data_IF_591750865309
#
_entry.id   IF_591750865309
#
_cell.length_a   1.000
_cell.length_b   1.000
_cell.length_c   1.000
_cell.angle_alpha   90.00
_cell.angle_beta   90.00
_cell.angle_gamma   90.00
#
_symmetry.space_group_name_H-M   'P 1'
#
loop_
_entity.id
_entity.type
_entity.pdbx_description
1 polymer ?
#
# COMPACT_ATOMS: atom_id res chain seq x y z
N UNK A 1 -25.83 3.56 11.90
CA UNK A 1 -26.48 2.65 10.92
C UNK A 1 -25.95 1.43 11.15
N UNK A 2 -24.87 1.30 10.79
CA UNK A 2 -24.18 -0.98 11.15
C UNK A 2 -24.67 -1.08 11.93
N UNK A 3 -24.00 -0.30 13.36
CA UNK A 3 -24.28 -1.11 14.25
C UNK A 3 -25.54 -1.08 14.90
N UNK A 4 -26.50 -0.05 14.62
CA UNK A 4 -28.01 -0.20 14.64
C UNK A 4 -28.14 -1.52 14.18
N UNK A 5 -28.13 -1.79 13.21
CA UNK A 5 -28.78 -2.59 12.33
C UNK A 5 -28.62 -4.06 12.99
N UNK A 6 -27.09 -3.79 13.28
CA UNK A 6 -26.20 -5.57 14.41
C UNK A 6 -27.15 -5.39 15.48
N UNK A 7 -27.67 -4.60 16.07
CA UNK A 7 -28.53 -4.88 17.36
C UNK A 7 -29.62 -5.61 16.75
N UNK A 8 -30.33 -5.00 15.96
CA UNK A 8 -31.74 -5.21 15.81
C UNK A 8 -32.33 -6.38 14.92
N UNK A 9 -30.73 -7.13 14.45
CA UNK A 9 -30.74 -8.26 13.69
C UNK A 9 -29.29 -8.68 13.63
N UNK A 10 -29.33 -9.31 14.86
CA UNK A 10 -28.01 -10.42 14.98
C UNK A 10 -27.24 -11.37 14.13
N UNK A 11 -28.14 -11.83 13.11
CA UNK A 11 -27.98 -12.81 12.44
C UNK A 11 -26.97 -12.03 11.26
N UNK A 12 -27.39 -11.28 10.63
CA UNK A 12 -26.90 -10.04 9.45
C UNK A 12 -25.41 -10.17 9.43
N UNK A 13 -25.13 -10.61 8.57
CA UNK A 13 -23.33 -10.45 7.95
C UNK A 13 -23.47 -8.89 6.81
N UNK A 14 -22.88 -8.42 7.72
CA UNK A 14 -21.84 -7.19 6.56
C UNK A 14 -20.75 -7.25 5.75
N UNK A 15 -20.46 -7.27 4.22
CA UNK A 15 -19.21 -7.31 4.16
C UNK A 15 -19.33 -5.65 3.03
N UNK A 16 -18.16 -4.94 3.65
CA UNK A 16 -17.99 -3.28 3.27
C UNK A 16 -16.46 -3.40 3.14
N UNK A 17 -16.38 -2.66 2.07
CA UNK A 17 -14.90 -2.46 1.44
C UNK A 17 -14.55 -0.69 1.77
N UNK A 18 -13.86 -1.13 2.60
CA UNK A 18 -13.29 0.75 2.75
C UNK A 18 -11.52 1.07 3.03
N UNK A 19 -11.45 2.01 2.55
CA UNK A 19 -9.91 2.62 3.20
C UNK A 19 -9.48 2.75 4.16
N UNK A 20 -10.33 2.83 5.25
CA UNK A 20 -10.57 2.99 6.47
C UNK A 20 -10.94 1.95 7.82
N UNK A 21 -10.49 1.61 8.81
CA UNK A 21 -11.51 0.60 9.53
C UNK A 21 -12.90 1.19 9.58
N UNK A 22 -13.95 0.64 9.99
CA UNK A 22 -15.32 1.37 10.46
C UNK A 22 -15.04 1.67 11.89
N UNK A 23 -14.56 0.81 12.82
CA UNK A 23 -14.60 0.91 14.14
C UNK A 23 -15.18 0.77 14.98
N UNK A 24 -15.99 -0.27 14.47
CA UNK A 24 -16.89 -0.95 15.06
C UNK A 24 -16.69 -2.42 15.61
N UNK A 25 -17.69 -1.94 17.01
CA UNK A 25 -17.07 -3.69 17.70
C UNK A 25 -17.60 -4.80 17.17
N UNK A 26 -16.37 -5.64 16.99
CA UNK A 26 -16.58 -6.97 16.21
C UNK A 26 -16.12 -7.07 14.65
N UNK A 27 -15.81 -6.07 14.27
CA UNK A 27 -14.91 -5.81 13.22
C UNK A 27 -14.25 -6.72 12.77
N UNK A 28 -13.94 -7.16 11.77
CA UNK A 28 -12.90 -7.87 11.18
C UNK A 28 -12.30 -7.90 9.98
N UNK A 29 -11.21 -7.33 9.73
CA UNK A 29 -10.35 -6.24 8.72
C UNK A 29 -9.51 -7.41 7.66
N UNK A 30 -9.71 -7.60 6.88
CA UNK A 30 -9.34 -7.90 5.87
C UNK A 30 -8.36 -7.55 4.85
N UNK A 31 -6.52 -7.22 5.33
CA UNK A 31 -6.02 -6.48 4.67
C UNK A 31 -5.96 -6.79 3.46
N UNK A 32 -5.93 -5.97 1.94
CA UNK A 32 -5.75 -6.11 0.83
C UNK A 32 -4.50 -5.82 0.82
N UNK A 33 -2.84 -6.85 0.30
CA UNK A 33 -2.40 -6.57 -0.41
C UNK A 33 -1.91 -5.99 -1.56
N UNK A 34 -0.81 -5.50 -1.75
CA UNK A 34 -1.05 -5.34 -3.67
C UNK A 34 -0.47 -6.87 -4.33
N UNK A 35 -0.42 -7.13 -5.56
CA UNK A 35 -0.30 -7.94 -6.02
C UNK A 35 1.23 -8.37 -5.73
N UNK A 36 1.42 -10.02 -5.43
CA UNK A 36 2.45 -9.81 -5.27
C UNK A 36 3.73 -9.50 -7.01
N UNK A 37 4.91 -9.37 -6.63
CA UNK A 37 5.82 -8.88 -7.96
C UNK A 37 6.75 -10.11 -8.42
N UNK A 38 6.22 -10.74 -9.41
CA UNK A 38 7.08 -11.79 -10.22
C UNK A 38 8.34 -11.48 -10.76
N UNK A 39 9.49 -11.35 -9.54
CA UNK A 39 10.57 -10.68 -9.87
C UNK A 39 11.74 -12.04 -10.19
N UNK A 40 12.14 -11.87 -11.00
CA UNK A 40 13.20 -13.12 -11.74
C UNK A 40 12.85 -14.62 -11.88
N UNK A 41 11.61 -14.75 -12.49
CA UNK A 41 10.97 -16.00 -12.53
C UNK A 41 10.83 -16.48 -13.90
N UNK A 42 10.66 -17.77 -14.06
CA UNK A 42 10.61 -17.90 -15.39
C UNK A 42 9.11 -17.45 -16.31
N UNK A 43 9.59 -17.38 -17.77
CA UNK A 43 8.57 -16.59 -18.73
C UNK A 43 6.92 -17.44 -18.10
N UNK A 44 6.61 -18.91 -17.58
CA UNK A 44 5.45 -18.88 -17.37
C UNK A 44 5.01 -18.73 -15.94
N UNK A 45 5.77 -19.02 -14.95
CA UNK A 45 5.57 -18.42 -13.38
C UNK A 45 5.29 -16.67 -13.57
N UNK A 46 6.00 -16.23 -14.27
CA UNK A 46 5.56 -14.34 -14.71
C UNK A 46 3.88 -14.91 -15.50
N UNK A 47 3.65 -15.45 -16.35
CA UNK A 47 2.29 -15.18 -16.79
C UNK A 47 1.18 -16.15 -15.88
N UNK A 48 1.53 -16.77 -15.41
CA UNK A 48 0.76 -17.62 -14.15
C UNK A 48 0.47 -15.98 -13.10
N UNK A 49 0.87 -15.15 -12.66
CA UNK A 49 0.62 -14.31 -11.80
C UNK A 49 -0.53 -13.11 -12.14
N UNK A 50 -1.45 -13.68 -10.84
CA UNK A 50 -2.29 -12.26 -11.09
C UNK A 50 -2.53 -10.98 -11.11
N UNK A 51 -0.81 -10.61 -11.19
CA UNK A 51 -0.80 -9.06 -11.28
C UNK A 51 -0.59 -8.91 -13.13
N UNK A 52 0.03 -10.26 -13.71
CA UNK A 52 0.26 -10.31 -15.48
C UNK A 52 -1.01 -10.32 -15.71
N UNK A 53 -1.97 -11.04 -15.01
CA UNK A 53 -3.28 -11.13 -15.37
C UNK A 53 -4.52 -10.11 -15.70
N UNK A 54 -3.76 -9.43 -14.55
CA UNK A 54 -5.16 -7.74 -14.57
C UNK A 54 -4.24 -7.23 -15.27
N UNK A 55 -3.00 -6.61 -15.68
CA UNK A 55 -2.48 -6.06 -16.55
C UNK A 55 -2.86 -6.66 -18.13
N UNK A 56 -2.81 -7.55 -18.63
CA UNK A 56 -3.26 -8.64 -19.91
C UNK A 56 -4.69 -8.34 -20.49
N UNK A 57 -5.84 -8.46 -19.26
CA UNK A 57 -7.17 -8.35 -18.99
C UNK A 57 -7.47 -6.54 -19.46
N UNK A 58 -6.53 -5.62 -18.60
CA UNK A 58 -6.89 -3.84 -18.66
C UNK A 58 -6.10 -3.71 -19.96
N UNK A 59 -5.05 -4.57 -20.91
CA UNK A 59 -4.43 -3.93 -21.63
C UNK A 59 -5.58 -4.63 -22.93
N UNK A 60 -6.14 -5.46 -22.69
CA UNK A 60 -7.39 -5.96 -23.92
C UNK A 60 -8.76 -4.84 -23.82
N UNK A 61 -9.04 -4.13 -22.73
CA UNK A 61 -9.99 -3.43 -22.59
C UNK A 61 -9.93 -2.38 -23.74
N UNK A 62 -8.50 -2.15 -23.76
CA UNK A 62 -7.72 -1.04 -25.01
C UNK A 62 -7.74 -1.47 -26.09
N UNK A 63 -6.60 -2.30 -26.23
CA UNK A 63 -6.41 -2.82 -27.31
C UNK A 63 -6.61 -4.65 -27.61
N UNK A 64 -8.29 -4.89 -28.54
CA UNK A 64 -8.59 -6.51 -27.77
C UNK A 64 -7.38 -7.28 -28.58
N UNK A 65 -6.83 -6.98 -29.12
CA UNK A 65 -6.02 -8.00 -30.11
C UNK A 65 -4.68 -8.57 -29.34
N UNK A 66 -4.46 -7.82 -28.05
CA UNK A 66 -3.23 -7.84 -27.19
C UNK A 66 -3.35 -9.07 -26.97
N UNK A 67 -1.82 -9.49 -26.98
CA UNK A 67 -1.20 -11.05 -26.64
C UNK A 67 -0.14 -11.46 -25.85
N UNK A 68 0.46 -11.58 -24.56
CA UNK A 68 1.05 -11.67 -23.97
C UNK A 68 1.82 -12.74 -24.69
N UNK A 69 2.88 -12.48 -25.46
CA UNK A 69 4.44 -13.02 -25.70
C UNK A 69 5.39 -13.00 -24.66
N UNK A 70 6.41 -14.14 -24.99
CA UNK A 70 7.39 -14.42 -24.02
C UNK A 70 8.53 -13.18 -23.28
N UNK A 71 8.72 -12.17 -24.69
CA UNK A 71 9.70 -10.96 -24.59
C UNK A 71 8.78 -9.66 -24.05
N UNK A 72 7.44 -10.04 -23.99
CA UNK A 72 6.29 -8.92 -23.48
C UNK A 72 6.52 -9.07 -22.09
N UNK A 73 5.99 -10.47 -21.85
CA UNK A 73 5.95 -11.49 -20.13
C UNK A 73 7.22 -10.63 -19.32
N UNK A 74 8.41 -10.45 -19.61
CA UNK A 74 9.66 -9.96 -19.14
C UNK A 74 9.44 -8.21 -19.30
N UNK A 75 9.09 -7.75 -20.15
CA UNK A 75 8.86 -6.26 -19.88
C UNK A 75 7.59 -5.71 -18.64
N UNK A 76 6.13 -7.02 -19.04
CA UNK A 76 5.23 -6.61 -18.01
C UNK A 76 6.01 -7.06 -16.63
N UNK A 77 6.69 -7.85 -16.45
CA UNK A 77 6.68 -8.14 -15.09
C UNK A 77 7.53 -7.14 -14.31
N UNK A 78 8.76 -6.67 -15.09
CA UNK A 78 9.16 -5.07 -15.55
C UNK A 78 8.37 -4.17 -14.17
N UNK A 79 7.01 -3.61 -15.19
CA UNK A 79 6.42 -2.75 -14.81
C UNK A 79 5.55 -3.20 -13.93
N UNK A 80 5.19 -4.19 -13.57
CA UNK A 80 4.85 -4.48 -12.31
C UNK A 80 5.70 -4.46 -10.69
N UNK A 81 6.51 -4.90 -10.93
CA UNK A 81 7.77 -4.39 -10.26
C UNK A 81 7.66 -3.29 -9.78
N UNK A 82 8.09 -1.99 -10.87
CA UNK A 82 8.37 -0.86 -10.78
C UNK A 82 7.03 -0.16 -9.92
N UNK A 83 5.79 -0.83 -10.70
CA UNK A 83 4.98 -0.37 -9.67
C UNK A 83 4.41 -0.78 -8.44
N UNK A 84 4.99 -1.38 -7.98
CA UNK A 84 4.71 -1.61 -6.39
C UNK A 84 3.68 -2.86 -6.24
N UNK A 85 3.50 -3.81 -7.39
CA UNK A 85 2.29 -4.48 -7.57
C UNK A 85 0.79 -3.87 -7.15
N UNK A 86 0.87 -2.64 -7.37
CA UNK A 86 -0.57 -1.66 -6.99
C UNK A 86 -1.56 -2.26 -7.96
N UNK A 87 -2.72 -2.71 -8.09
CA UNK A 87 -3.93 -3.27 -8.39
C UNK A 87 -4.05 -1.23 -9.77
N UNK A 88 -4.47 -0.57 -9.19
CA UNK A 88 -4.47 0.79 -9.79
C UNK A 88 -3.69 1.29 -10.71
N UNK A 89 -2.00 1.28 -10.61
CA UNK A 89 -1.25 1.43 -11.02
C UNK A 89 -1.02 0.73 -12.40
N UNK A 90 -1.23 -0.45 -12.39
CA UNK A 90 -1.01 -1.23 -13.71
C UNK A 90 -1.98 -1.16 -14.20
N UNK A 91 -3.42 -0.85 -13.76
CA UNK A 91 -4.10 -0.67 -14.76
C UNK A 91 -4.00 0.55 -15.55
N UNK A 92 -3.37 1.61 -15.00
CA UNK A 92 -3.31 2.95 -15.50
C UNK A 92 -2.79 2.68 -16.68
N UNK A 93 -1.58 1.50 -16.18
CA UNK A 93 -0.08 1.68 -16.94
C UNK A 93 -0.94 -0.02 -18.22
N UNK A 94 -1.77 -0.44 -18.09
CA UNK A 94 -1.86 -1.28 -19.18
C UNK A 94 -2.77 -0.33 -20.40
N UNK A 95 -3.36 0.82 -19.70
CA UNK A 95 -3.91 1.77 -20.50
C UNK A 95 -3.32 2.38 -21.49
N UNK A 96 -2.14 2.27 -21.40
CA UNK A 96 -1.17 2.93 -22.57
C UNK A 96 -0.40 1.60 -23.99
N UNK A 97 -1.19 0.55 -23.33
CA UNK A 97 -0.39 -0.23 -24.82
C UNK A 97 -1.53 0.48 -25.98
N UNK A 98 -2.40 1.08 -26.03
CA UNK A 98 -3.09 1.70 -26.91
C UNK A 98 -1.95 2.16 -28.12
N UNK A 99 -0.87 2.61 -27.19
CA UNK A 99 0.59 3.85 -27.46
C UNK A 99 1.53 3.35 -28.06
N UNK A 100 1.93 2.66 -26.55
CA UNK A 100 3.20 2.37 -26.59
C UNK A 100 3.51 0.71 -26.46
N UNK A 101 4.63 0.36 -26.82
CA UNK A 101 4.81 -1.39 -26.50
C UNK A 101 4.80 -1.31 -24.86
N UNK A 102 4.74 -2.64 -24.30
CA UNK A 102 5.12 -2.76 -22.85
C UNK A 102 6.38 -2.29 -22.64
N UNK A 103 7.42 -2.75 -23.52
CA UNK A 103 8.78 -2.25 -23.47
C UNK A 103 9.23 -0.82 -23.04
N UNK A 104 8.42 0.22 -24.22
CA UNK A 104 8.40 1.44 -23.60
C UNK A 104 7.73 2.15 -22.61
N UNK A 105 6.51 1.38 -21.92
CA UNK A 105 6.56 1.55 -20.97
C UNK A 105 7.50 1.24 -20.14
N UNK A 106 8.01 0.25 -19.43
CA UNK A 106 8.95 -0.27 -18.86
C UNK A 106 9.98 0.96 -18.87
N UNK A 107 10.54 1.16 -20.10
CA UNK A 107 11.90 2.00 -20.13
C UNK A 107 11.26 3.96 -20.18
N UNK A 108 9.68 3.90 -20.12
CA UNK A 108 9.29 5.24 -19.28
C UNK A 108 9.08 5.04 -18.14
N UNK A 109 9.03 4.60 -18.00
CA UNK A 109 8.87 4.40 -15.86
C UNK A 109 10.25 4.32 -14.86
N UNK A 110 11.54 3.61 -16.15
CA UNK A 110 12.73 3.64 -15.39
C UNK A 110 13.47 4.75 -15.55
N UNK A 111 12.75 5.77 -16.36
CA UNK A 111 13.25 7.06 -16.99
C UNK A 111 12.64 8.28 -15.78
N UNK A 112 11.64 7.50 -15.17
CA UNK A 112 10.79 8.47 -14.10
C UNK A 112 10.23 9.57 -14.81
N UNK A 113 9.89 8.96 -16.19
CA UNK A 113 9.32 9.90 -17.29
C UNK A 113 7.33 10.06 -16.86
N UNK A 114 6.46 10.79 -16.65
CA UNK A 114 4.83 11.00 -16.23
C UNK A 114 4.57 9.67 -17.12
N UNK A 115 3.51 8.88 -17.10
CA UNK A 115 2.92 8.28 -17.95
C UNK A 115 1.78 8.67 -18.56
N UNK A 116 1.27 8.93 -19.91
CA UNK A 116 0.12 9.61 -20.12
C UNK A 116 -1.47 9.47 -19.02
N UNK A 117 -1.63 10.57 -18.97
CA UNK A 117 -3.27 10.09 -18.03
C UNK A 117 -3.80 9.50 -19.05
N UNK A 118 -4.66 8.17 -18.77
CA UNK A 118 -5.64 7.14 -19.16
C UNK A 118 -6.99 8.23 -19.21
N UNK A 119 -7.09 8.19 -20.58
CA UNK A 119 -8.55 8.41 -21.08
C UNK A 119 -9.25 7.87 -21.50
N UNK A 120 -10.08 7.04 -19.95
CA UNK A 120 -10.74 6.31 -19.14
C UNK A 120 -12.09 7.05 -19.27
N UNK A 121 -12.79 7.37 -20.18
CA UNK A 121 -13.80 7.79 -19.95
C UNK A 121 -15.05 6.44 -19.10
N UNK A 122 -15.28 7.08 -18.18
CA UNK A 122 -16.27 5.85 -17.47
C UNK A 122 -15.42 5.98 -15.90
N UNK A 123 -14.61 5.98 -15.30
CA UNK A 123 -13.61 5.84 -13.95
C UNK A 123 -13.95 7.15 -13.41
N UNK A 124 -14.01 6.96 -12.18
CA UNK A 124 -14.04 8.11 -11.12
C UNK A 124 -13.11 9.04 -11.01
N UNK A 125 -13.09 10.12 -10.90
CA UNK A 125 -12.11 11.68 -11.17
C UNK A 125 -10.90 11.09 -10.17
N UNK A 126 -10.67 10.41 -9.19
CA UNK A 126 -10.24 9.96 -8.08
C UNK A 126 -9.39 8.51 -8.45
N UNK A 127 -9.44 8.06 -9.51
CA UNK A 127 -9.02 6.44 -10.44
C UNK A 127 -8.34 6.62 -11.84
N UNK A 128 -8.65 8.09 -11.92
CA UNK A 128 -8.41 8.87 -13.82
C UNK A 128 -6.56 9.15 -13.57
N UNK A 129 -6.08 8.57 -12.16
CA UNK A 129 -4.13 8.71 -12.21
C UNK A 129 -4.09 8.50 -10.87
N UNK A 130 -2.69 7.88 -10.62
CA UNK A 130 -2.44 7.82 -9.21
C UNK A 130 -2.33 8.92 -8.37
N UNK A 131 -1.98 10.61 -9.16
CA UNK A 131 -1.76 10.91 -8.36
C UNK A 131 -3.45 11.68 -7.66
N UNK A 132 -4.37 11.64 -8.62
CA UNK A 132 -5.61 11.61 -8.46
C UNK A 132 -6.27 10.64 -6.92
N UNK A 133 -5.41 9.30 -6.77
CA UNK A 133 -5.97 8.69 -5.71
C UNK A 133 -5.32 8.53 -4.58
N UNK A 134 -4.07 9.45 -4.80
CA UNK A 134 -3.59 9.90 -3.64
C UNK A 134 -4.14 10.77 -2.70
N UNK A 135 -4.30 11.99 -4.38
CA UNK A 135 -4.52 13.28 -3.57
C UNK A 135 -6.22 12.73 -3.09
N UNK A 136 -6.77 12.03 -3.08
CA UNK A 136 -7.97 11.80 -2.39
C UNK A 136 -7.57 10.93 -1.22
N UNK A 137 -6.46 10.46 -1.06
CA UNK A 137 -6.23 10.02 0.67
C UNK A 137 -5.83 10.47 1.35
N UNK A 138 -5.15 12.02 1.19
CA UNK A 138 -4.58 12.80 1.35
C UNK A 138 -5.32 14.14 2.26
N UNK A 139 -6.69 14.02 0.98
CA UNK A 139 -7.75 14.46 1.95
C UNK A 139 -8.46 14.52 2.98
N UNK A 140 -8.40 12.95 3.18
CA UNK A 140 -8.83 12.14 3.83
C UNK A 140 -7.69 12.32 5.55
N UNK A 141 -6.59 12.96 5.37
CA UNK A 141 -5.88 12.93 6.71
C UNK A 141 -6.24 14.52 6.97
N UNK A 142 -6.41 14.59 8.43
CA UNK A 142 -5.96 15.69 8.97
C UNK A 142 -5.07 16.31 9.08
N UNK A 143 -5.08 17.86 9.44
CA UNK A 143 -3.63 18.66 9.93
C UNK A 143 -2.30 18.30 10.32
N UNK A 144 -2.50 17.50 11.71
CA UNK A 144 -1.34 16.49 12.19
C UNK A 144 -0.64 15.14 11.35
N UNK A 145 -1.90 14.51 10.89
CA UNK A 145 -1.59 13.91 10.02
C UNK A 145 -0.42 13.87 8.68
N UNK A 146 -1.39 15.13 7.88
CA UNK A 146 -0.96 15.72 6.94
C UNK A 146 1.23 16.03 6.94
N UNK A 147 0.77 16.28 8.45
CA UNK A 147 2.32 17.05 8.55
C UNK A 147 3.33 16.19 8.65
N UNK A 148 3.03 15.00 9.22
CA UNK A 148 3.74 13.60 9.45
C UNK A 148 3.89 13.12 8.42
N UNK A 149 2.62 13.25 6.79
CA UNK A 149 3.17 12.47 5.94
C UNK A 149 4.12 13.01 5.51
N UNK A 150 3.95 14.40 5.03
CA UNK A 150 5.38 14.87 4.09
C UNK A 150 6.56 14.98 4.82
N UNK A 151 7.01 14.66 6.44
CA UNK A 151 8.38 15.04 7.07
C UNK A 151 8.12 13.55 6.94
N UNK A 152 8.06 12.76 6.58
CA UNK A 152 8.20 11.04 6.29
C UNK A 152 8.50 11.17 5.14
N UNK A 153 8.48 11.44 4.41
CA UNK A 153 8.56 11.22 2.01
C UNK A 153 10.32 11.59 2.53
N UNK A 154 10.88 11.80 3.45
CA UNK A 154 12.76 11.76 3.33
C UNK A 154 13.15 10.08 3.90
N UNK A 155 12.61 9.28 3.80
CA UNK A 155 12.85 7.85 4.07
C UNK A 155 12.57 7.10 3.01
N UNK A 156 13.82 6.64 2.00
CA UNK A 156 13.98 5.92 0.91
C UNK A 156 13.04 4.39 0.48
N UNK A 157 13.79 4.06 1.91
CA UNK A 157 13.74 2.42 2.23
C UNK A 157 13.20 1.84 3.34
N UNK A 158 12.03 2.62 4.05
CA UNK A 158 11.52 2.49 5.12
C UNK A 158 12.27 2.84 6.51
N UNK A 159 11.33 2.87 7.13
CA UNK A 159 11.71 3.50 9.07
C UNK A 159 11.17 3.00 10.13
N UNK A 160 11.86 3.06 11.36
CA UNK A 160 11.11 2.55 12.31
C UNK A 160 10.16 3.63 12.87
N UNK A 161 9.99 3.36 14.15
CA UNK A 161 9.17 4.35 14.84
C UNK A 161 9.89 5.01 15.07
N UNK A 162 11.11 5.13 16.31
CA UNK A 162 12.25 5.87 16.40
C UNK A 162 12.71 6.86 15.10
N UNK A 163 13.43 6.44 14.47
CA UNK A 163 13.42 7.02 12.85
C UNK A 163 12.60 8.41 12.61
N UNK A 164 10.72 7.92 12.64
CA UNK A 164 9.66 8.35 12.52
C UNK A 164 9.62 9.75 13.86
N UNK A 165 10.09 9.37 15.07
CA UNK A 165 10.32 10.52 15.73
C UNK A 165 11.27 11.54 15.79
N UNK A 166 12.09 11.07 15.49
CA UNK A 166 13.45 11.73 14.99
C UNK A 166 13.16 12.89 14.31
N UNK A 167 12.69 12.65 13.09
CA UNK A 167 12.03 13.59 12.25
C UNK A 167 10.92 14.32 12.08
N UNK A 168 9.66 13.59 12.68
CA UNK A 168 8.48 14.33 12.47
C UNK A 168 8.43 15.21 13.45
N UNK A 169 9.37 15.70 14.32
CA UNK A 169 9.44 17.08 15.38
C UNK A 169 8.32 16.91 16.65
N UNK A 170 8.35 15.96 17.44
CA UNK A 170 6.79 15.78 17.67
C UNK A 170 6.22 16.90 19.24
N UNK A 171 6.76 17.84 19.25
CA UNK A 171 6.34 19.13 19.68
C UNK A 171 5.37 19.90 18.86
N UNK A 172 5.72 19.90 17.54
CA UNK A 172 5.07 20.81 16.73
C UNK A 172 3.44 19.83 16.06
N UNK A 173 4.06 18.55 15.67
CA UNK A 173 3.00 17.67 15.14
C UNK A 173 1.89 17.86 15.39
N UNK A 174 1.68 18.17 17.00
CA UNK A 174 -0.22 18.19 17.66
C UNK A 174 -0.57 16.44 17.52
N UNK A 175 0.26 15.69 17.10
CA UNK A 175 -0.21 13.96 17.51
C UNK A 175 0.36 13.13 17.92
N UNK A 176 0.45 12.06 18.67
CA UNK A 176 1.60 11.14 18.96
C UNK A 176 2.27 10.51 17.58
N UNK A 177 3.63 10.25 17.21
CA UNK A 177 4.31 9.94 16.22
C UNK A 177 3.11 8.28 16.24
N UNK A 178 3.15 7.56 17.01
CA UNK A 178 2.90 6.04 16.68
C UNK A 178 1.13 6.39 16.80
N UNK A 179 0.52 7.11 17.06
CA UNK A 179 -1.09 7.40 16.64
C UNK A 179 -1.23 8.00 14.84
N UNK A 180 -0.23 8.23 14.65
CA UNK A 180 -0.24 9.44 13.31
C UNK A 180 -0.05 8.08 12.06
N UNK A 181 1.20 7.59 12.45
CA UNK A 181 1.73 6.34 11.61
C UNK A 181 0.62 5.36 11.64
N UNK A 182 -0.06 4.95 12.80
CA UNK A 182 -1.73 4.34 12.84
C UNK A 182 -2.23 4.62 11.66
N UNK A 183 -2.79 5.93 12.05
CA UNK A 183 -3.93 6.73 10.64
C UNK A 183 -3.13 6.56 9.66
N UNK A 184 -2.10 6.67 9.33
CA UNK A 184 -1.00 6.22 8.46
C UNK A 184 -1.14 5.22 7.37
N UNK A 185 -0.95 4.48 8.20
CA UNK A 185 -0.99 2.99 8.01
C UNK A 185 -2.84 2.48 7.53
N UNK A 186 -3.67 2.95 8.71
CA UNK A 186 -4.47 2.63 8.43
C UNK A 186 -5.72 3.18 6.72
N UNK A 187 -4.92 4.31 6.56
CA UNK A 187 -5.61 4.98 5.40
C UNK A 187 -4.43 4.48 3.77
N UNK A 188 -3.93 3.38 4.76
CA UNK A 188 -3.03 2.89 3.38
C UNK A 188 -1.58 3.82 2.48
N UNK A 189 -1.53 4.33 3.05
CA UNK A 189 -0.56 5.32 2.90
C UNK A 189 1.02 5.15 3.50
N UNK A 190 0.63 4.11 4.48
CA UNK A 190 1.86 3.52 4.82
C UNK A 190 1.83 1.93 4.92
N UNK A 191 2.75 1.13 5.00
CA UNK A 191 2.60 -0.41 5.05
C UNK A 191 3.56 -0.93 6.49
N UNK A 192 3.15 -1.55 7.06
CA UNK A 192 4.00 -2.02 7.98
C UNK A 192 4.77 -3.20 7.10
N UNK A 193 5.71 -3.29 7.94
CA UNK A 193 6.65 -4.96 7.17
C UNK A 193 7.44 -5.25 8.23
N UNK A 194 7.25 -6.93 8.01
CA UNK A 194 8.03 -7.73 9.02
C UNK A 194 9.63 -6.83 9.60
N UNK A 195 9.30 -6.51 10.27
CA UNK A 195 11.33 -6.27 10.87
C UNK A 195 11.82 -7.38 12.11
N UNK A 196 12.73 -7.97 12.23
CA UNK A 196 13.03 -9.02 12.85
C UNK A 196 13.03 -8.92 14.28
N UNK A 197 13.08 -7.88 15.01
CA UNK A 197 13.17 -7.18 16.47
C UNK A 197 12.02 -6.09 16.62
N UNK A 198 12.00 -5.24 15.40
CA UNK A 198 10.95 -4.12 16.03
C UNK A 198 9.92 -3.75 14.51
N UNK A 199 8.71 -3.27 14.59
CA UNK A 199 7.96 -3.15 13.51
C UNK A 199 8.50 -2.02 12.61
N UNK A 200 8.91 -2.22 11.33
CA UNK A 200 9.44 -1.04 10.14
C UNK A 200 8.02 -0.86 9.13
N UNK A 201 7.96 0.85 9.45
CA UNK A 201 6.87 1.03 8.11
C UNK A 201 7.95 1.47 6.65
N UNK A 202 7.14 0.85 5.66
CA UNK A 202 7.29 1.96 4.30
C UNK A 202 5.95 2.94 3.95
N UNK A 203 6.97 3.87 2.80
CA UNK A 203 6.16 4.63 2.25
C UNK A 203 6.47 3.71 0.96
N UNK A 204 5.44 3.49 0.19
CA UNK A 204 5.47 3.23 -1.23
C UNK A 204 5.96 4.47 -2.10
N UNK A 205 6.89 4.17 -3.35
CA UNK A 205 7.92 5.39 -3.99
C UNK A 205 6.59 6.12 -4.32
N UNK A 206 5.53 6.27 -5.20
CA UNK A 206 4.44 6.56 -5.50
C UNK A 206 4.35 7.74 -4.39
N UNK A 207 3.96 7.31 -3.37
CA UNK A 207 3.36 8.09 -2.73
C UNK A 207 4.26 9.03 -1.58
N UNK A 208 5.76 8.37 -1.66
CA UNK A 208 6.67 9.20 -1.12
C UNK A 208 7.56 10.41 -2.40
N UNK A 209 7.15 10.22 -3.45
CA UNK A 209 7.10 11.35 -4.52
C UNK A 209 6.18 12.39 -4.06
N UNK A 210 4.99 12.16 -4.31
CA UNK A 210 4.06 12.70 -3.70
C UNK A 210 3.97 13.84 -2.39
N UNK A 211 4.43 12.92 -1.62
CA UNK A 211 4.49 13.52 -0.15
C UNK A 211 6.24 14.34 -0.06
N UNK A 212 6.92 14.21 -0.97
CA UNK A 212 7.96 14.90 -1.21
C UNK A 212 7.50 16.35 -1.90
N UNK A 213 6.41 16.44 -3.25
CA UNK A 213 6.29 17.70 -3.67
C UNK A 213 5.49 18.33 -3.12
N UNK A 214 4.19 18.01 -1.78
CA UNK A 214 3.51 18.56 -1.02
C UNK A 214 4.88 19.28 -0.32
N UNK A 215 5.97 18.81 0.86
CA UNK A 215 6.72 18.78 1.67
C UNK A 215 7.19 20.62 0.67
N UNK A 216 7.92 20.45 -0.76
CA UNK A 216 8.31 21.45 -0.88
C UNK A 216 7.72 22.94 -1.11
N UNK A 217 6.36 22.41 -1.13
CA UNK A 217 4.88 23.55 -1.56
C UNK A 217 4.76 23.87 0.14
N UNK A 218 5.09 23.50 1.07
CA UNK A 218 5.13 23.61 2.73
C UNK A 218 6.04 24.61 3.14
N UNK A 219 5.61 25.63 4.17
CA UNK A 219 6.06 26.70 4.64
C UNK A 219 7.80 25.65 5.34
N UNK A 220 7.15 24.68 5.99
CA UNK A 220 7.92 24.06 6.82
C UNK A 220 9.39 23.40 5.95
N UNK A 221 9.48 23.26 4.99
CA UNK A 221 10.24 22.39 3.85
C UNK A 221 11.87 22.51 4.56
N UNK A 222 12.18 23.28 4.78
CA UNK A 222 13.65 23.71 4.99
C UNK A 222 13.77 23.02 6.47
N UNK A 223 12.95 23.22 7.66
CA UNK A 223 13.41 22.77 8.65
C UNK A 223 13.16 21.58 8.25
N UNK A 224 12.42 20.42 8.18
CA UNK A 224 11.96 19.18 8.07
C UNK A 224 13.16 18.49 7.23
N UNK A 225 13.87 18.94 6.21
CA UNK A 225 14.51 19.05 5.71
C UNK A 225 16.32 18.64 6.76
N UNK A 226 16.24 19.68 7.00
CA UNK A 226 17.42 19.86 8.14
C UNK A 226 17.47 18.99 9.50
N UNK A 227 16.01 18.40 9.90
CA UNK A 227 15.64 17.25 11.03
C UNK A 227 16.32 16.14 10.05
N UNK A 228 15.69 15.58 8.94
CA UNK A 228 15.93 14.46 7.91
C UNK A 228 17.64 14.75 8.02
N UNK A 229 18.51 15.27 7.51
CA UNK A 229 19.54 15.53 7.57
C UNK A 229 20.55 15.22 8.39
N UNK A 230 20.25 16.12 10.01
CA UNK A 230 20.57 15.47 11.03
C UNK A 230 20.36 13.84 12.00
N UNK A 231 19.41 13.41 11.19
CA UNK A 231 18.88 12.30 11.43
C UNK A 231 19.98 11.56 10.57
N UNK A 232 20.10 11.41 9.28
CA UNK A 232 20.84 10.51 8.99
C UNK A 232 22.50 11.01 9.00
N UNK A 233 22.93 11.31 9.70
CA UNK A 233 24.08 12.13 10.22
C UNK A 233 24.13 11.48 11.76
N UNK A 234 23.13 11.41 12.51
CA UNK A 234 23.37 10.48 13.44
C UNK A 234 23.01 9.39 13.80
N UNK A 235 22.77 8.81 12.39
CA UNK A 235 22.67 7.56 12.61
C UNK A 235 24.24 6.91 12.48
N UNK A 236 24.55 6.31 13.24
CA UNK A 236 25.61 4.98 13.58
C UNK A 236 26.30 4.25 12.02
N UNK A 237 27.11 5.07 11.37
CA UNK A 237 27.77 4.91 9.96
C UNK A 237 28.18 2.98 10.29
N UNK A 238 27.20 2.63 9.54
CA UNK A 238 26.97 1.08 9.94
C UNK A 238 28.00 0.41 8.89
N UNK A 239 29.63 -0.19 8.91
CA UNK A 239 30.46 -0.36 7.93
C UNK A 239 29.28 -1.39 7.04
N UNK A 240 29.98 -0.41 5.84
CA UNK A 240 29.28 -0.88 4.60
C UNK A 240 29.07 -2.67 4.26
N UNK A 241 28.28 -3.29 4.28
CA UNK A 241 27.80 -4.48 4.26
C UNK A 241 28.39 -4.44 2.98
N UNK A 242 29.18 -4.88 2.59
CA UNK A 242 29.99 -5.34 1.41
C UNK A 242 28.94 -6.04 0.36
N UNK A 243 28.44 -5.10 -0.36
CA UNK A 243 27.82 -5.57 -1.61
C UNK A 243 29.11 -6.68 -2.35
N UNK A 244 28.56 -7.75 -2.19
CA UNK A 244 28.67 -9.58 -2.58
C UNK A 244 27.61 -10.47 -2.12
N UNK A 245 26.91 -10.96 -3.53
CA UNK A 245 25.81 -12.28 -3.37
C UNK A 245 25.08 -11.65 -3.48
N UNK A 246 24.30 -12.11 -4.19
CA UNK A 246 22.49 -12.48 -4.01
C UNK A 246 22.70 -13.59 -3.41
N UNK A 247 23.27 -14.45 -2.30
CA UNK A 247 22.95 -15.76 -1.89
C UNK A 247 21.54 -16.40 -1.10
N UNK A 248 20.64 -15.98 -1.29
CA UNK A 248 19.08 -16.19 -1.03
C UNK A 248 19.37 -17.79 -0.91
N UNK A 249 19.86 -18.16 0.57
CA UNK A 249 19.41 -19.51 1.13
C UNK A 249 18.50 -18.97 2.08
N UNK A 250 17.30 -18.94 1.40
CA UNK A 250 15.72 -19.10 2.28
C UNK A 250 15.47 -20.63 1.82
N UNK A 251 15.47 -21.41 2.78
CA UNK A 251 15.09 -23.16 3.19
C UNK A 251 13.61 -22.48 3.09
N UNK A 252 13.02 -23.77 2.01
CA UNK A 252 11.78 -23.65 2.22
C UNK A 252 10.95 -24.17 3.70
N UNK A 253 10.16 -23.34 4.36
CA UNK A 253 9.43 -23.78 5.25
C UNK A 253 8.48 -23.56 4.82
N UNK A 254 7.19 -24.20 4.18
CA UNK A 254 6.16 -24.26 4.12
C UNK A 254 5.34 -23.43 5.13
N UNK A 255 4.77 -22.23 5.47
CA UNK A 255 3.79 -22.14 6.37
C UNK A 255 2.45 -21.78 6.03
N UNK A 256 1.95 -23.35 5.99
CA UNK A 256 0.61 -23.42 5.70
C UNK A 256 -0.76 -22.62 5.92
N UNK A 257 -1.00 -21.96 5.67
CA UNK A 257 -2.37 -20.57 5.74
C UNK A 257 -3.13 -21.78 5.54
N UNK A 258 -3.60 -21.80 6.76
CA UNK A 258 -4.66 -22.82 7.32
C UNK A 258 -5.76 -21.51 7.43
N UNK A 259 -6.34 -21.30 6.11
CA UNK A 259 -7.79 -20.75 6.35
C UNK A 259 -8.37 -21.61 7.13
N UNK A 260 -8.69 -20.99 8.67
CA UNK A 260 -10.15 -21.16 9.07
C UNK A 260 -10.77 -20.53 9.04
N UNK A 261 -12.07 -20.77 8.02
CA UNK A 261 -13.72 -19.91 8.65
C UNK A 261 -14.12 -20.72 9.48
N UNK A 262 -13.65 -20.38 11.15
CA UNK A 262 -14.36 -20.20 12.11
C UNK A 262 -16.13 -19.96 11.97
N UNK A 263 -16.91 -21.12 11.30
CA UNK A 263 -18.16 -21.24 11.75
C UNK A 263 -18.58 -20.85 13.44
N UNK A 264 -18.68 -20.08 14.11
CA UNK A 264 -19.25 -19.95 15.51
C UNK A 264 -20.76 -20.99 15.56
N UNK A 265 -20.18 -22.13 16.12
CA UNK A 265 -21.81 -22.99 16.37
C UNK A 265 -22.37 -21.91 17.73
N UNK A 266 -23.52 -21.93 16.92
CA UNK A 266 -24.29 -21.23 17.88
C UNK A 266 -24.92 -22.32 18.75
N UNK A 267 -24.59 -22.51 19.76
CA UNK A 267 -25.05 -22.99 20.78
C UNK A 267 -26.47 -22.46 21.55
N UNK A 268 -27.54 -22.99 21.13
CA UNK A 268 -28.75 -22.82 21.57
C UNK A 268 -29.38 -24.41 23.01
N UNK A 269 -29.55 -23.60 23.79
CA UNK A 269 -30.14 -24.00 25.16
C UNK A 269 -30.81 -23.11 26.07
N UNK A 270 -31.77 -22.73 25.70
CA UNK A 270 -33.10 -22.91 26.64
C UNK A 270 -32.88 -22.48 27.74
N UNK A 271 -34.10 -21.27 27.78
CA UNK A 271 -34.75 -20.97 29.16
C UNK A 271 -34.82 -21.29 30.64
N UNK A 272 -34.89 -21.04 31.93
CA UNK A 272 -35.56 -20.82 32.95
C UNK A 272 -35.20 -20.03 33.81
N UNK A 273 -36.28 -19.63 34.03
CA UNK A 273 -36.97 -18.96 35.84
C UNK A 273 -35.72 -17.39 35.83
N UNK A 274 -36.02 -16.73 36.45
CA UNK A 274 -36.16 -15.74 37.37
C UNK A 274 -36.26 -15.96 38.77
N UNK A 275 -36.00 -15.21 39.84
CA UNK A 275 -35.89 -14.07 40.19
C UNK A 275 -34.80 -13.28 41.06
N UNK A 276 -34.82 -12.35 41.49
CA UNK A 276 -34.13 -11.48 42.86
C UNK A 276 -33.17 -10.76 42.69
N UNK A 277 -33.47 -9.58 43.20
CA UNK A 277 -32.94 -8.16 43.70
C UNK A 277 -31.05 -8.68 44.93
N UNK A 278 -29.78 -8.33 44.64
CA UNK A 278 -29.18 -7.08 45.56
C UNK A 278 -28.60 -6.41 44.57
#
# INVERSE_FOLDING_TARGET
MVEELLVAAPRIRFLATSRSPLGIYGEQELELPPFDVPADASAELISASPAVALFVDRARDVKPGFELTTDQAIAVAGIIARLDGLPLAIELAASQVRVLTPAAILSRLEAHQPLMPAATRGRPARQRTMRAAIDWSYELLDGPERRLFTRLAGFPGGFSLDAASGVADPGDLGIAVLDGIAALVSKSLLRQTDGDAEPRFRMLETIRDYAGERLRTDFDADATQRRQAAFYVSLPRRPNRTSRGWSRHHGSTAVRWSCRICVVPSTGRSRAAKPIWA
#
